data_IF_300450055851
#
_entry.id   IF_300450055851
#
_cell.length_a   1.000
_cell.length_b   1.000
_cell.length_c   1.000
_cell.angle_alpha   90.00
_cell.angle_beta   90.00
_cell.angle_gamma   90.00
#
_symmetry.space_group_name_H-M   'P 1'
#
loop_
_entity.id
_entity.type
_entity.pdbx_description
1 polymer ?
#
# COMPACT_ATOMS: atom_id res chain seq x y z
N UNK A 1 14.87 18.64 -11.01
CA UNK A 1 14.25 17.41 -10.24
C UNK A 1 12.90 17.91 -11.04
N UNK A 2 12.25 16.61 -12.14
CA UNK A 2 11.14 16.70 -12.09
C UNK A 2 10.14 16.97 -10.79
N UNK A 3 9.15 17.60 -11.39
CA UNK A 3 8.08 17.76 -9.95
C UNK A 3 7.03 16.34 -10.52
N UNK A 4 7.48 15.45 -9.89
CA UNK A 4 6.25 14.54 -9.89
C UNK A 4 4.44 15.19 -9.27
N UNK A 5 3.86 14.66 -10.16
CA UNK A 5 2.46 15.28 -9.42
C UNK A 5 1.58 14.42 -8.11
N UNK A 6 2.90 13.90 -7.64
CA UNK A 6 2.85 12.91 -6.74
C UNK A 6 2.20 13.31 -5.43
N UNK A 7 2.79 14.48 -4.96
CA UNK A 7 2.47 14.98 -3.71
C UNK A 7 1.42 16.49 -3.94
N UNK A 8 0.44 16.71 -3.23
CA UNK A 8 0.13 18.13 -3.28
C UNK A 8 0.21 18.72 -1.90
N UNK A 9 0.74 19.83 -2.36
CA UNK A 9 0.76 20.66 -0.75
C UNK A 9 -0.61 21.36 0.09
N UNK A 10 -1.10 21.38 0.90
CA UNK A 10 -2.53 21.23 1.64
C UNK A 10 -2.20 22.48 2.32
N UNK A 11 -0.98 23.38 2.50
CA UNK A 11 -1.31 24.36 3.03
C UNK A 11 0.09 23.93 4.33
N UNK A 12 -0.60 24.67 5.30
CA UNK A 12 0.34 24.97 6.59
C UNK A 12 -0.29 24.53 8.30
N UNK A 13 -1.48 24.46 7.92
CA UNK A 13 -2.19 23.96 8.85
C UNK A 13 -1.84 22.38 9.17
N UNK A 14 -1.52 21.82 10.53
CA UNK A 14 -1.22 20.37 11.09
C UNK A 14 -2.49 19.99 10.49
N UNK A 15 -2.91 19.25 9.52
CA UNK A 15 -3.68 18.06 9.42
C UNK A 15 -4.73 16.70 10.83
N UNK A 16 -3.46 16.72 11.79
CA UNK A 16 -2.86 15.88 12.10
C UNK A 16 -4.16 15.69 13.66
N UNK A 17 -4.94 17.20 13.98
CA UNK A 17 -5.64 16.63 15.02
C UNK A 17 -7.32 16.46 13.93
N UNK A 18 -7.83 17.14 12.75
CA UNK A 18 -9.11 16.51 11.94
C UNK A 18 -8.49 15.22 11.51
N UNK A 19 -7.04 14.73 11.34
CA UNK A 19 -7.01 12.97 10.77
C UNK A 19 -7.48 12.58 11.93
N UNK A 20 -7.07 12.48 13.18
CA UNK A 20 -7.27 11.70 14.48
C UNK A 20 -9.02 11.42 14.49
N UNK A 21 -9.63 12.74 14.51
CA UNK A 21 -10.81 12.81 14.46
C UNK A 21 -11.92 12.18 13.42
N UNK A 22 -11.44 12.47 12.11
CA UNK A 22 -11.92 11.46 11.22
C UNK A 22 -11.65 10.18 11.16
N UNK A 23 -10.25 10.02 11.81
CA UNK A 23 -10.18 8.56 11.85
C UNK A 23 -11.46 7.34 12.80
N UNK A 24 -10.95 8.31 13.94
CA UNK A 24 -12.44 7.89 14.94
C UNK A 24 -13.76 7.42 14.74
N UNK A 25 -14.11 9.12 14.41
CA UNK A 25 -14.86 9.35 13.50
C UNK A 25 -15.55 8.23 12.37
N UNK A 26 -14.96 7.83 11.74
CA UNK A 26 -14.94 6.75 10.69
C UNK A 26 -15.61 5.66 11.19
N UNK A 27 -14.25 5.09 11.83
CA UNK A 27 -14.50 3.58 12.41
C UNK A 27 -15.58 3.57 13.09
N UNK A 28 -16.36 4.40 14.03
CA UNK A 28 -17.71 4.64 14.64
C UNK A 28 -18.25 4.29 14.37
N UNK A 29 -18.93 4.96 12.75
CA UNK A 29 -19.65 5.38 11.80
C UNK A 29 -19.98 3.73 11.12
N UNK A 30 -18.86 3.39 11.14
CA UNK A 30 -18.42 1.74 10.30
C UNK A 30 -19.57 0.58 11.29
N UNK A 31 -18.81 0.37 12.57
CA UNK A 31 -19.63 0.30 13.88
C UNK A 31 -20.80 0.28 13.98
N UNK A 32 -21.55 1.59 13.76
CA UNK A 32 -22.78 1.37 14.13
C UNK A 32 -23.63 1.44 13.02
N UNK A 33 -23.32 1.36 11.88
CA UNK A 33 -23.65 0.78 10.34
C UNK A 33 -23.52 -0.75 10.49
N UNK A 34 -22.80 -1.02 11.46
CA UNK A 34 -22.47 -2.73 11.57
C UNK A 34 -21.92 -3.31 10.35
N UNK A 35 -21.11 -2.24 9.96
CA UNK A 35 -19.42 -2.90 8.59
C UNK A 35 -18.42 -3.41 9.33
N UNK A 36 -18.55 -3.25 10.63
CA UNK A 36 -16.89 -4.02 11.39
C UNK A 36 -17.85 -3.91 13.09
N UNK A 37 -17.21 -4.59 14.12
CA UNK A 37 -17.32 -5.42 15.03
C UNK A 37 -17.08 -4.68 16.19
N UNK A 38 -17.49 -4.35 17.33
CA UNK A 38 -16.65 -3.58 18.50
C UNK A 38 -15.61 -4.30 18.39
N UNK A 39 -15.59 -5.64 18.46
CA UNK A 39 -13.88 -5.56 19.02
C UNK A 39 -12.48 -5.37 17.55
N UNK A 40 -13.32 -5.24 16.50
CA UNK A 40 -12.27 -4.85 15.31
C UNK A 40 -12.40 -3.10 15.72
N UNK A 41 -13.04 -2.86 15.92
CA UNK A 41 -13.45 -1.24 16.41
C UNK A 41 -12.70 -0.83 17.53
N UNK A 42 -12.39 -1.45 18.77
CA UNK A 42 -11.69 -1.31 19.39
C UNK A 42 -9.80 -1.39 19.17
N UNK A 43 -9.69 -2.59 18.42
CA UNK A 43 -8.40 -2.83 17.84
C UNK A 43 -8.07 -1.48 16.65
N UNK A 44 -8.81 -1.02 16.22
CA UNK A 44 -8.58 0.01 14.89
C UNK A 44 -8.53 1.56 15.60
N UNK A 45 -9.40 2.02 16.81
CA UNK A 45 -9.38 3.36 17.14
C UNK A 45 -7.97 3.41 17.75
N UNK A 46 -7.90 4.99 17.55
CA UNK A 46 -6.59 5.68 17.79
C UNK A 46 -6.76 6.21 18.90
N UNK A 47 -5.48 6.86 19.63
CA UNK A 47 -5.55 7.13 21.16
C UNK A 47 -4.45 8.78 20.25
N UNK A 48 -4.66 9.86 20.89
CA UNK A 48 -4.21 11.11 20.47
C UNK A 48 -2.67 11.26 20.50
N UNK A 49 -2.42 10.36 21.98
CA UNK A 49 -1.09 10.78 22.47
C UNK A 49 0.05 9.07 21.57
N UNK A 50 -0.81 8.38 20.91
CA UNK A 50 -0.43 7.23 20.44
C UNK A 50 0.28 7.54 18.77
N UNK A 51 -0.84 8.80 18.00
CA UNK A 51 -0.29 8.97 16.59
C UNK A 51 0.60 9.93 16.40
N UNK A 52 1.76 10.28 15.38
CA UNK A 52 1.80 11.18 14.58
C UNK A 52 1.62 11.43 13.30
N UNK A 53 2.09 12.62 12.40
CA UNK A 53 1.63 12.51 11.54
C UNK A 53 3.28 11.82 10.70
N UNK A 54 3.52 11.67 9.32
CA UNK A 54 4.20 10.85 8.73
C UNK A 54 5.25 11.67 8.51
N UNK A 55 6.56 11.69 8.30
CA UNK A 55 7.40 12.93 7.98
C UNK A 55 7.91 12.47 6.78
N UNK A 56 8.40 13.07 5.51
CA UNK A 56 9.24 13.33 4.48
C UNK A 56 10.41 13.24 4.59
N UNK A 57 11.14 12.10 4.23
CA UNK A 57 12.90 12.24 3.88
C UNK A 57 13.48 11.91 3.04
N UNK A 58 14.46 11.99 2.58
CA UNK A 58 15.62 11.89 1.47
C UNK A 58 16.60 10.87 1.82
N UNK A 59 16.66 9.78 0.54
CA UNK A 59 17.81 8.80 0.92
C UNK A 59 18.93 8.90 0.17
N UNK A 60 19.98 9.10 -0.20
CA UNK A 60 20.98 9.50 -1.24
C UNK A 60 21.13 7.84 -2.17
N UNK A 61 21.11 7.83 -3.14
CA UNK A 61 21.40 6.83 -3.97
C UNK A 61 22.54 6.64 -4.57
N UNK A 62 23.55 6.42 -3.76
CA UNK A 62 25.32 6.49 -3.96
C UNK A 62 25.29 5.41 -5.28
N UNK A 63 24.40 4.36 -5.83
CA UNK A 63 25.03 3.42 -6.59
C UNK A 63 24.57 4.48 -8.42
N UNK A 64 24.06 5.70 -8.24
CA UNK A 64 23.63 6.12 -9.58
C UNK A 64 24.19 7.24 -9.67
N UNK A 65 24.87 7.93 -11.14
CA UNK A 65 25.48 8.91 -11.38
C UNK A 65 25.01 9.94 -10.56
N UNK A 66 25.72 11.09 -10.03
CA UNK A 66 24.72 12.36 -9.39
C UNK A 66 23.88 12.27 -8.34
N UNK A 67 24.39 10.98 -7.38
CA UNK A 67 23.55 10.96 -6.33
C UNK A 67 21.85 10.50 -5.85
N UNK A 68 21.90 10.83 -7.01
CA UNK A 68 20.09 11.19 -6.88
C UNK A 68 19.19 10.74 -5.73
N UNK A 69 18.21 11.71 -4.89
CA UNK A 69 17.56 11.44 -3.86
C UNK A 69 16.26 10.35 -3.92
N UNK A 70 16.22 9.51 -3.03
CA UNK A 70 15.20 8.90 -2.87
C UNK A 70 14.26 9.23 -1.61
N UNK A 71 12.78 10.06 -2.05
CA UNK A 71 11.61 10.10 -1.14
C UNK A 71 11.67 9.01 -0.17
N UNK A 72 11.34 9.30 0.98
CA UNK A 72 11.07 7.99 1.69
C UNK A 72 10.04 8.83 2.74
N UNK A 73 8.86 8.50 3.32
CA UNK A 73 7.66 8.73 4.21
C UNK A 73 7.74 7.36 5.35
N UNK A 74 7.95 8.36 6.56
CA UNK A 74 7.63 7.25 7.71
C UNK A 74 6.54 8.02 8.51
N UNK A 75 5.86 6.82 8.31
CA UNK A 75 4.74 6.83 9.07
C UNK A 75 4.22 5.32 10.09
N UNK A 76 5.07 5.38 11.21
CA UNK A 76 4.89 4.26 11.63
C UNK A 76 4.05 4.53 12.61
N UNK A 77 3.19 5.22 13.05
CA UNK A 77 2.40 6.08 14.27
C UNK A 77 1.68 6.71 13.15
N UNK A 78 1.33 6.76 12.06
CA UNK A 78 -0.01 7.77 11.17
C UNK A 78 -1.35 7.06 11.59
N UNK A 79 -1.97 7.91 11.51
CA UNK A 79 -3.40 7.99 11.96
C UNK A 79 -4.28 6.70 11.56
N UNK A 80 -3.93 6.26 10.04
CA UNK A 80 -4.40 5.23 9.35
C UNK A 80 -3.75 3.99 9.30
N UNK A 81 -2.23 3.82 10.25
CA UNK A 81 -1.71 2.91 10.48
C UNK A 81 -2.50 1.65 11.03
N UNK A 82 -3.15 1.46 12.12
CA UNK A 82 -4.02 0.39 12.46
C UNK A 82 -4.61 0.12 11.42
N UNK A 83 -5.53 0.63 10.57
CA UNK A 83 -6.42 0.00 9.78
C UNK A 83 -4.99 -0.26 8.82
N UNK A 84 -4.43 0.10 7.94
CA UNK A 84 -3.41 -0.31 7.13
C UNK A 84 -2.74 -2.06 7.58
N UNK A 85 -2.18 -2.12 8.90
CA UNK A 85 -1.70 -3.04 8.83
C UNK A 85 -2.73 -4.20 9.51
N UNK A 86 -4.15 -3.72 9.43
CA UNK A 86 -5.24 -5.06 9.42
C UNK A 86 -5.64 -5.35 8.60
N UNK A 87 -5.53 -4.41 7.08
CA UNK A 87 -5.92 -5.04 5.95
C UNK A 87 -4.53 -5.67 5.27
N UNK A 88 -3.67 -5.25 5.81
CA UNK A 88 -2.22 -6.57 5.02
C UNK A 88 -2.33 -7.96 5.75
N UNK A 89 -2.51 -7.76 7.14
CA UNK A 89 -2.90 -8.48 7.73
C UNK A 89 -3.62 -9.65 7.20
N UNK A 90 -4.89 -8.97 6.98
CA UNK A 90 -6.15 -9.69 6.29
C UNK A 90 -6.16 -10.08 4.53
N UNK A 91 -4.72 -9.47 3.63
CA UNK A 91 -4.82 -9.94 2.59
C UNK A 91 -3.61 -9.94 1.67
N UNK A 92 -2.28 -10.44 2.67
CA UNK A 92 -1.13 -11.30 2.30
C UNK A 92 -1.62 -12.62 1.98
N UNK A 93 -2.27 -13.59 3.12
CA UNK A 93 -2.07 -14.88 2.31
C UNK A 93 -3.26 -14.99 1.18
N UNK A 94 -4.04 -14.22 0.63
CA UNK A 94 -5.05 -13.82 -0.40
C UNK A 94 -3.69 -13.55 -1.41
N UNK A 95 -3.03 -12.71 -1.42
CA UNK A 95 -2.18 -11.78 -2.36
C UNK A 95 -0.60 -13.31 -2.59
N UNK A 96 -0.27 -13.76 -1.90
CA UNK A 96 0.99 -14.89 -1.75
C UNK A 96 0.04 -15.77 -2.54
N UNK A 97 -0.66 -16.69 -2.11
CA UNK A 97 -1.21 -17.12 -3.13
C UNK A 97 -1.36 -17.37 -4.60
N UNK A 98 -1.95 -15.80 -4.99
CA UNK A 98 -1.90 -15.47 -6.48
C UNK A 98 -0.79 -15.15 -6.95
N UNK A 99 0.18 -14.72 -5.96
CA UNK A 99 1.75 -13.95 -6.68
C UNK A 99 2.59 -15.60 -7.08
N UNK A 100 1.93 -16.41 -6.11
CA UNK A 100 3.03 -17.57 -6.35
C UNK A 100 3.13 -17.98 -7.67
N UNK A 101 1.82 -17.92 -8.87
CA UNK A 101 2.72 -18.60 -9.91
C UNK A 101 2.36 -17.35 -10.96
N UNK A 102 3.26 -15.69 -10.62
CA UNK A 102 3.47 -14.75 -11.29
C UNK A 102 4.75 -13.82 -10.88
N UNK A 103 5.00 -14.58 -9.93
CA UNK A 103 6.30 -13.66 -8.88
C UNK A 103 7.15 -14.23 -8.76
N UNK A 104 8.54 -14.46 -8.50
CA UNK A 104 9.18 -14.98 -8.28
C UNK A 104 10.12 -14.32 -7.01
N UNK A 105 10.44 -15.16 -5.94
CA UNK A 105 10.97 -14.57 -4.59
C UNK A 105 12.48 -14.26 -4.96
N UNK A 106 13.27 -14.20 -5.59
CA UNK A 106 14.82 -14.68 -5.69
C UNK A 106 15.07 -14.82 -6.96
N UNK A 107 16.19 -13.68 -6.89
CA UNK A 107 17.41 -14.00 -8.17
C UNK A 107 17.71 -15.12 -8.56
N UNK A 108 17.69 -16.10 -7.47
CA UNK A 108 18.21 -17.45 -7.72
C UNK A 108 17.09 -18.75 -8.12
N UNK A 109 16.03 -18.54 -7.62
CA UNK A 109 15.45 -19.23 -8.03
C UNK A 109 14.90 -18.65 -9.58
N UNK A 110 14.54 -17.42 -9.70
CA UNK A 110 14.41 -16.89 -10.72
C UNK A 110 15.35 -17.86 -12.47
N UNK A 111 16.49 -17.39 -11.95
CA UNK A 111 17.74 -18.22 -12.55
C UNK A 111 17.43 -19.74 -12.69
N UNK A 112 17.17 -20.23 -12.05
CA UNK A 112 16.67 -22.32 -11.49
C UNK A 112 15.62 -21.84 -12.87
N UNK A 113 14.33 -21.05 -12.64
CA UNK A 113 13.42 -21.18 -13.60
C UNK A 113 13.38 -21.41 -14.98
N UNK A 114 14.21 -19.99 -15.20
CA UNK A 114 14.42 -20.00 -16.50
C UNK A 114 15.20 -20.94 -17.18
N UNK A 115 16.32 -21.55 -16.50
CA UNK A 115 17.21 -22.63 -17.15
C UNK A 115 16.68 -23.67 -17.52
N UNK A 116 15.56 -24.14 -16.72
CA UNK A 116 14.90 -25.14 -16.90
C UNK A 116 13.99 -24.95 -17.91
N UNK A 117 13.30 -23.81 -18.03
CA UNK A 117 12.01 -23.43 -19.35
C UNK A 117 13.02 -23.44 -20.29
N UNK A 118 14.10 -22.97 -20.71
CA UNK A 118 15.32 -22.38 -21.74
C UNK A 118 15.59 -23.98 -22.72
N UNK A 119 15.57 -24.91 -21.56
CA UNK A 119 15.82 -26.26 -22.25
C UNK A 119 14.85 -26.82 -23.79
N UNK A 120 13.61 -26.18 -23.27
CA UNK A 120 12.14 -26.72 -24.24
C UNK A 120 11.82 -25.37 -25.01
N UNK A 121 12.12 -24.33 -24.53
CA UNK A 121 11.58 -23.12 -25.00
C UNK A 121 11.93 -21.73 -25.57
N UNK A 122 13.47 -21.70 -25.45
CA UNK A 122 14.02 -20.50 -25.99
C UNK A 122 15.64 -20.95 -27.10
N UNK A 123 14.83 -20.61 -27.72
CA UNK A 123 15.63 -20.37 -29.29
C UNK A 123 16.67 -19.95 -28.87
N UNK A 124 18.09 -20.27 -30.03
CA UNK A 124 19.00 -19.27 -29.94
C UNK A 124 19.59 -17.90 -29.69
N UNK A 125 18.45 -17.12 -30.68
CA UNK A 125 18.01 -16.16 -31.69
C UNK A 125 17.16 -15.11 -30.27
N UNK A 126 16.78 -15.93 -29.13
CA UNK A 126 15.90 -15.54 -28.40
C UNK A 126 16.72 -14.18 -27.85
N UNK A 127 16.06 -12.79 -27.36
CA UNK A 127 16.52 -11.01 -26.49
C UNK A 127 15.73 -11.71 -25.32
N UNK A 128 17.11 -11.19 -24.34
CA UNK A 128 16.18 -10.66 -23.15
C UNK A 128 15.83 -9.52 -22.93
N UNK A 129 14.86 -9.24 -22.59
CA UNK A 129 14.46 -7.76 -22.23
C UNK A 129 13.93 -7.43 -21.34
N UNK A 130 14.54 -6.11 -20.65
CA UNK A 130 13.85 -5.88 -19.19
C UNK A 130 13.44 -5.10 -19.04
N UNK A 131 12.24 -4.67 -18.30
CA UNK A 131 11.31 -3.53 -18.68
C UNK A 131 11.27 -3.11 -16.80
N UNK A 132 11.45 -1.90 -16.47
CA UNK A 132 11.77 -1.26 -14.84
C UNK A 132 10.29 -0.34 -14.99
N UNK A 133 9.49 -0.18 -14.53
CA UNK A 133 8.52 0.81 -13.84
C UNK A 133 9.08 1.97 -12.63
N UNK A 134 9.88 2.93 -12.93
CA UNK A 134 10.54 4.22 -12.62
C UNK A 134 9.01 4.51 -11.45
N UNK A 135 9.91 4.58 -10.12
CA UNK A 135 9.34 5.71 -9.03
C UNK A 135 7.81 4.68 -8.79
N UNK A 136 7.53 3.37 -8.83
CA UNK A 136 6.27 3.07 -8.94
C UNK A 136 5.14 3.29 -7.79
N UNK A 137 6.00 3.32 -5.90
CA UNK A 137 5.34 4.06 -5.29
C UNK A 137 4.67 5.00 -5.13
N UNK A 138 5.40 6.25 -6.05
CA UNK A 138 4.82 7.75 -6.07
C UNK A 138 3.85 7.90 -7.11
N UNK A 139 3.35 6.79 -8.03
CA UNK A 139 2.81 6.44 -9.47
C UNK A 139 1.60 5.87 -9.17
N UNK A 140 1.47 5.02 -8.61
CA UNK A 140 -0.02 4.27 -8.20
C UNK A 140 -1.22 5.60 -7.73
N UNK A 141 -1.78 5.58 -8.70
CA UNK A 141 -3.17 6.90 -8.20
C UNK A 141 -3.77 5.96 -7.63
N UNK A 142 -4.55 6.87 -6.39
CA UNK A 142 -4.90 6.03 -5.65
C UNK A 142 -6.85 5.36 -5.89
N UNK A 143 -7.40 6.27 -6.25
CA UNK A 143 -8.86 5.52 -7.10
C UNK A 143 -8.32 4.36 -7.54
N UNK A 144 -7.03 3.99 -8.94
CA UNK A 144 -6.85 2.78 -9.26
C UNK A 144 -5.99 1.75 -8.50
N UNK A 145 -5.25 1.68 -7.37
CA UNK A 145 -4.95 1.15 -6.27
C UNK A 145 -5.99 0.41 -5.63
N UNK A 146 -7.17 1.50 -5.16
CA UNK A 146 -8.38 0.48 -4.81
C UNK A 146 -9.36 -0.36 -5.65
N UNK A 147 -9.24 0.20 -6.69
CA UNK A 147 -10.28 -0.80 -7.95
C UNK A 147 -9.48 -1.82 -8.17
N UNK A 148 -7.88 -2.69 -8.21
CA UNK A 148 -7.08 -2.92 -8.28
C UNK A 148 -7.16 -3.97 -7.41
N UNK A 149 -7.12 -3.86 -6.00
CA UNK A 149 -7.75 -4.64 -4.97
C UNK A 149 -9.02 -5.09 -5.30
N UNK A 150 -10.32 -4.35 -5.58
CA UNK A 150 -11.29 -4.52 -5.95
C UNK A 150 -11.33 -5.83 -6.94
N UNK A 151 -10.75 -6.04 -7.78
CA UNK A 151 -10.44 -7.00 -9.14
C UNK A 151 -10.23 -7.77 -8.53
N UNK A 152 -9.08 -8.11 -7.59
CA UNK A 152 -7.81 -8.87 -7.02
C UNK A 152 -9.36 -9.89 -6.33
N UNK A 153 -9.73 -9.46 -5.30
CA UNK A 153 -11.29 -9.81 -4.68
C UNK A 153 -12.29 -10.33 -5.49
N UNK A 154 -12.27 -10.20 -6.81
CA UNK A 154 -13.88 -10.54 -7.45
C UNK A 154 -13.03 -11.42 -8.11
N UNK A 155 -11.82 -11.60 -8.40
CA UNK A 155 -11.23 -12.65 -9.45
C UNK A 155 -10.93 -14.02 -8.39
N UNK A 156 -10.75 -13.44 -6.92
CA UNK A 156 -10.80 -14.76 -6.05
C UNK A 156 -12.10 -14.89 -6.16
N UNK A 157 -13.69 -14.53 -6.47
CA UNK A 157 -14.92 -14.73 -6.22
C UNK A 157 -15.30 -14.87 -5.00
N UNK A 158 -14.19 -13.83 -3.64
CA UNK A 158 -14.67 -14.26 -2.33
C UNK A 158 -16.01 -13.12 -1.75
N UNK A 159 -17.08 -13.23 -1.05
CA UNK A 159 -18.11 -12.24 -0.20
C UNK A 159 -17.52 -11.91 1.13
N UNK A 160 -16.35 -11.96 1.47
CA UNK A 160 -15.82 -11.43 2.26
C UNK A 160 -14.59 -12.71 3.00
N UNK A 161 -13.38 -11.62 3.20
CA UNK A 161 -12.28 -12.50 4.08
C UNK A 161 -12.22 -12.43 5.64
N UNK A 162 -11.76 -13.38 6.06
CA UNK A 162 -12.48 -13.52 7.66
C UNK A 162 -13.79 -13.28 8.08
N UNK A 163 -13.56 -12.48 8.33
CA UNK A 163 -15.15 -11.98 9.24
C UNK A 163 -15.67 -10.31 8.61
N UNK A 164 -15.18 -9.69 7.51
CA UNK A 164 -15.24 -9.04 6.55
C UNK A 164 -15.24 -9.14 5.74
N UNK A 165 -17.19 -8.59 5.02
CA UNK A 165 -17.42 -8.47 3.72
C UNK A 165 -16.32 -7.54 3.09
N UNK A 166 -16.41 -8.05 1.50
CA UNK A 166 -15.58 -7.25 0.68
C UNK A 166 -15.87 -5.91 0.34
N UNK A 167 -16.71 -5.11 0.42
CA UNK A 167 -17.03 -3.97 0.87
C UNK A 167 -16.34 -3.42 1.43
N UNK A 168 -16.51 -3.56 2.98
CA UNK A 168 -15.62 -3.16 4.06
C UNK A 168 -14.52 -2.98 4.19
N UNK A 169 -13.69 -4.05 3.22
CA UNK A 169 -12.09 -3.99 2.85
C UNK A 169 -12.05 -2.88 2.21
N UNK A 170 -12.69 -2.49 1.00
CA UNK A 170 -12.48 -2.16 -0.06
C UNK A 170 -12.88 -0.55 0.98
N UNK A 171 -13.63 -0.06 0.98
CA UNK A 171 -14.28 0.87 2.52
C UNK A 171 -13.32 1.78 2.97
N UNK A 172 -12.75 0.53 4.27
CA UNK A 172 -10.97 0.43 4.96
C UNK A 172 -9.90 1.16 3.54
N UNK A 173 -10.11 0.67 2.65
CA UNK A 173 -8.52 0.76 1.43
C UNK A 173 -8.76 1.83 1.29
N UNK A 174 -10.02 2.43 1.26
CA UNK A 174 -9.96 3.62 0.41
C UNK A 174 -10.16 5.08 1.51
N UNK A 175 -10.19 4.69 2.40
CA UNK A 175 -9.86 5.67 3.76
C UNK A 175 -8.33 6.26 4.02
N UNK A 176 -8.14 4.72 4.23
CA UNK A 176 -6.28 4.44 4.17
C UNK A 176 -5.79 5.64 2.99
N UNK A 177 -6.28 4.78 1.59
CA UNK A 177 -5.63 5.35 0.45
C UNK A 177 -5.79 6.90 0.72
N UNK A 178 -6.70 7.37 0.87
CA UNK A 178 -7.32 9.39 1.01
C UNK A 178 -6.37 9.71 1.55
N UNK A 179 -5.84 9.33 2.91
CA UNK A 179 -6.00 10.06 4.22
C UNK A 179 -4.48 9.85 4.48
N UNK A 180 -3.62 9.58 3.50
CA UNK A 180 -2.36 9.51 3.39
C UNK A 180 -1.43 10.76 3.91
N UNK A 181 -1.54 11.45 4.86
CA UNK A 181 -0.60 12.86 4.91
C UNK A 181 0.43 13.01 5.49
N UNK A 182 1.23 13.43 5.44
CA UNK A 182 2.69 13.82 6.07
C UNK A 182 2.86 15.06 5.95
N UNK A 183 4.14 15.47 6.86
CA UNK A 183 4.98 16.77 6.90
C UNK A 183 6.00 16.51 6.23
N UNK A 184 6.58 17.92 6.19
CA UNK A 184 7.77 18.02 5.03
C UNK A 184 8.71 19.06 5.71
N UNK A 185 10.02 19.38 6.25
CA UNK A 185 10.69 19.85 6.86
C UNK A 185 10.12 20.46 7.90
N UNK A 186 9.75 20.06 8.91
CA UNK A 186 9.70 20.46 10.61
C UNK A 186 11.09 21.37 11.24
#
# INVERSE_FOLDING_TARGET
>A
MNITKAYKCLGTDDPLPDLICRTNKYLLDLRLAKWITQKQNEKLCINSSEVELAHLYYLPRAHKPGTPLRPIISGLKHPTVKISKFLDELLLPLFDRMASNTTVTSGFELVKQLQKWSKDNMPQESLFCTVNVADLYTMVPQTEGVLALKKMLDHLKLKQVGDLKIETIIRLSRFVMQNNYFSYND
#
